data_IF_553814252495
#
_entry.id   IF_553814252495
#
_cell.length_a   1.000
_cell.length_b   1.000
_cell.length_c   1.000
_cell.angle_alpha   90.00
_cell.angle_beta   90.00
_cell.angle_gamma   90.00
#
_symmetry.space_group_name_H-M   'P 1'
#
loop_
_entity.id
_entity.type
_entity.pdbx_description
1 polymer ?
#
# COMPACT_ATOMS: atom_id res chain seq x y z
N UNK A 1 34.87 5.03 2.59
CA UNK A 1 33.88 5.00 1.70
C UNK A 1 32.21 5.34 2.02
N UNK A 2 31.41 5.58 2.03
CA UNK A 2 30.47 5.35 2.71
C UNK A 2 29.49 5.49 1.13
N UNK A 3 29.22 3.63 0.57
CA UNK A 3 28.37 3.33 -0.31
C UNK A 3 27.09 4.12 0.01
N UNK A 4 26.87 4.89 -1.15
CA UNK A 4 25.65 5.86 -1.57
C UNK A 4 24.98 4.48 -2.18
N UNK A 5 24.27 3.54 -1.65
CA UNK A 5 22.98 2.46 -1.99
C UNK A 5 22.33 3.29 -2.16
N UNK A 6 22.06 3.82 -3.51
CA UNK A 6 21.07 4.17 -4.23
C UNK A 6 19.86 3.06 -4.24
N UNK A 7 19.00 3.29 -3.08
CA UNK A 7 17.54 2.78 -2.71
C UNK A 7 16.95 2.76 -3.67
N UNK A 8 16.89 1.92 -4.87
CA UNK A 8 15.83 2.01 -6.40
C UNK A 8 14.70 1.50 -5.25
N UNK A 9 14.18 2.38 -5.23
CA UNK A 9 12.61 2.19 -4.75
C UNK A 9 12.18 1.35 -6.02
N UNK A 10 11.12 0.35 -5.51
CA UNK A 10 10.74 -0.57 -6.96
C UNK A 10 9.52 0.35 -7.44
N UNK A 11 8.80 1.14 -6.41
CA UNK A 11 7.55 1.20 -6.61
C UNK A 11 7.85 3.12 -5.76
N UNK A 12 7.00 4.24 -5.93
CA UNK A 12 6.97 5.48 -5.20
C UNK A 12 6.57 5.28 -3.98
N UNK A 13 7.52 5.53 -2.97
CA UNK A 13 6.96 5.07 -1.42
C UNK A 13 7.14 6.76 -0.78
N UNK A 14 6.13 7.24 -0.03
CA UNK A 14 5.92 8.16 0.32
C UNK A 14 5.41 8.13 2.06
N UNK A 15 5.84 9.25 3.04
CA UNK A 15 5.49 9.10 4.02
C UNK A 15 4.35 9.91 4.25
N UNK A 16 3.54 8.87 5.09
CA UNK A 16 1.96 9.54 5.48
C UNK A 16 2.18 9.35 6.76
N UNK A 17 1.26 10.40 7.57
CA UNK A 17 0.78 10.31 9.00
C UNK A 17 -0.61 9.48 9.29
N UNK A 18 -0.29 8.42 9.66
CA UNK A 18 -1.24 7.39 9.96
C UNK A 18 -1.45 7.66 11.98
N UNK A 19 -2.34 8.15 12.45
CA UNK A 19 -2.73 8.06 13.91
C UNK A 19 -1.44 8.65 14.74
N UNK A 20 -1.24 9.77 13.89
CA UNK A 20 0.49 10.30 14.58
C UNK A 20 1.26 9.86 14.26
N UNK A 21 2.01 8.81 13.78
CA UNK A 21 2.89 8.17 13.29
C UNK A 21 3.17 8.02 11.92
N UNK A 22 3.91 8.57 11.70
CA UNK A 22 4.88 8.87 9.78
C UNK A 22 4.75 6.96 10.14
N UNK A 23 4.38 7.17 8.74
CA UNK A 23 4.95 5.34 8.05
C UNK A 23 4.58 5.49 6.33
N UNK A 24 5.87 4.65 5.92
CA UNK A 24 5.96 4.51 4.66
C UNK A 24 4.85 3.97 4.41
N UNK A 25 4.23 4.79 2.93
CA UNK A 25 2.87 4.50 2.25
C UNK A 25 2.92 4.49 0.90
N UNK A 26 2.28 3.68 0.05
CA UNK A 26 2.08 3.52 -1.73
C UNK A 26 0.93 3.86 -1.87
N UNK A 27 0.65 3.82 -3.53
CA UNK A 27 -0.35 3.93 -3.51
C UNK A 27 -0.72 2.27 -4.05
N UNK A 28 -2.01 2.13 -3.57
CA UNK A 28 -2.58 0.34 -3.73
C UNK A 28 -2.18 -0.03 -4.99
N UNK A 29 -2.64 0.75 -6.65
CA UNK A 29 -2.96 0.00 -7.53
C UNK A 29 -1.69 0.37 -8.44
N UNK A 30 -0.25 1.13 -8.12
CA UNK A 30 0.42 1.18 -8.59
C UNK A 30 1.08 -0.13 -7.57
N UNK A 31 0.86 -0.82 -6.58
CA UNK A 31 2.00 -1.76 -5.55
C UNK A 31 1.09 -2.50 -6.27
N UNK A 32 -0.08 -3.27 -6.68
CA UNK A 32 -0.83 -4.01 -7.63
C UNK A 32 -0.63 -4.20 -8.60
N UNK A 33 -0.33 -3.25 -10.06
CA UNK A 33 0.10 -3.28 -11.11
C UNK A 33 1.92 -3.68 -11.13
N UNK A 34 2.55 -3.35 -10.04
CA UNK A 34 4.14 -4.09 -10.00
C UNK A 34 4.18 -5.30 -9.54
N UNK A 35 3.44 -5.74 -8.52
CA UNK A 35 3.41 -7.20 -8.17
C UNK A 35 2.96 -8.47 -9.28
N UNK A 36 2.47 -7.73 -10.49
CA UNK A 36 1.86 -8.70 -11.24
C UNK A 36 1.10 -9.52 -11.05
N UNK A 37 0.00 -9.47 -9.84
CA UNK A 37 -0.76 -10.91 -9.45
C UNK A 37 -1.49 -11.41 -10.30
N UNK A 38 -1.72 -11.20 -11.42
CA UNK A 38 -2.72 -11.40 -12.05
C UNK A 38 -4.26 -11.62 -11.95
N UNK A 39 -4.77 -11.19 -10.76
CA UNK A 39 -6.01 -10.72 -9.95
C UNK A 39 -6.70 -9.47 -10.44
N UNK A 40 -7.83 -9.46 -10.49
CA UNK A 40 -8.55 -7.98 -10.37
C UNK A 40 -7.88 -7.01 -9.19
N UNK A 41 -8.12 -5.83 -9.33
CA UNK A 41 -7.92 -5.06 -8.21
C UNK A 41 -8.50 -4.96 -7.02
N UNK A 42 -9.72 -4.96 -7.50
CA UNK A 42 -11.07 -4.88 -6.60
C UNK A 42 -10.70 -6.46 -6.00
N UNK A 43 -10.82 -7.23 -6.43
CA UNK A 43 -10.49 -8.89 -5.87
C UNK A 43 -9.53 -8.83 -4.57
N UNK A 44 -8.20 -8.39 -5.14
CA UNK A 44 -7.00 -8.27 -4.62
C UNK A 44 -6.99 -7.41 -2.89
N UNK A 45 -7.57 -5.91 -3.75
CA UNK A 45 -7.74 -5.52 -2.42
C UNK A 45 -8.85 -5.41 -0.85
N UNK A 46 -10.00 -6.27 -1.54
CA UNK A 46 -10.47 -6.88 -0.87
C UNK A 46 -10.17 -8.28 0.13
N UNK A 47 -9.06 -9.05 -0.69
CA UNK A 47 -8.56 -9.87 0.52
C UNK A 47 -7.71 -9.59 1.06
N UNK A 48 -7.12 -8.36 0.89
CA UNK A 48 -5.94 -7.43 2.03
C UNK A 48 -6.60 -7.30 3.14
N UNK A 49 -8.18 -6.25 2.74
CA UNK A 49 -9.00 -5.81 3.39
C UNK A 49 -9.25 -7.00 5.15
N UNK A 50 -9.68 -8.28 4.40
CA UNK A 50 -9.94 -9.52 5.01
C UNK A 50 -8.71 -10.03 5.77
N UNK A 51 -7.33 -9.95 4.93
CA UNK A 51 -6.34 -10.62 5.63
C UNK A 51 -6.21 -9.98 7.13
N UNK A 52 -5.97 -8.47 7.00
CA UNK A 52 -5.51 -7.64 7.69
C UNK A 52 -6.60 -7.65 9.06
N UNK A 53 -8.16 -7.76 8.88
CA UNK A 53 -9.19 -7.35 9.46
C UNK A 53 -9.47 -6.18 9.61
N UNK A 54 -9.60 -5.17 8.11
CA UNK A 54 -9.39 -4.09 8.48
C UNK A 54 -11.12 -3.42 8.30
N UNK A 55 -11.47 -2.43 9.39
CA UNK A 55 -13.01 -1.95 9.58
C UNK A 55 -13.39 -1.14 8.63
N UNK A 56 -14.70 -1.18 7.76
CA UNK A 56 -14.89 -0.04 7.39
C UNK A 56 -15.12 1.08 7.91
N UNK A 57 -15.26 2.41 7.70
CA UNK A 57 -15.75 3.67 8.34
C UNK A 57 -14.42 3.47 9.72
N UNK A 58 -13.91 2.69 10.06
CA UNK A 58 -12.54 3.08 10.75
C UNK A 58 -11.09 3.34 10.11
N UNK A 59 -11.04 1.71 9.28
CA UNK A 59 -9.06 1.58 8.62
C UNK A 59 -9.81 1.64 7.11
N UNK A 60 -11.01 1.80 6.94
CA UNK A 60 -10.91 2.45 5.46
C UNK A 60 -12.42 2.99 4.86
N UNK A 61 -12.38 3.73 4.07
CA UNK A 61 -13.72 4.56 3.25
C UNK A 61 -14.13 3.60 2.02
N UNK A 62 -15.30 2.79 1.72
CA UNK A 62 -15.56 3.00 0.33
C UNK A 62 -16.76 3.32 0.01
N UNK A 63 -16.83 4.05 -1.33
CA UNK A 63 -17.92 4.53 -1.63
C UNK A 63 -18.53 3.61 -3.08
N UNK A 64 -19.24 2.71 -3.13
CA UNK A 64 -19.84 2.12 -4.25
C UNK A 64 -21.17 2.59 -4.62
#
# INVERSE_FOLDING_TARGET
MNMLINQETLIPVVDRDIGGEVQPSVDARELHKWLKSGEMFATWIKKRIKTYKFIENEDYISFW
#
